data_IF_981932324145
#
_entry.id   IF_981932324145
#
_cell.length_a   1.000
_cell.length_b   1.000
_cell.length_c   1.000
_cell.angle_alpha   90.00
_cell.angle_beta   90.00
_cell.angle_gamma   90.00
#
_symmetry.space_group_name_H-M   'P 1'
#
loop_
_entity.id
_entity.type
_entity.pdbx_description
1 polymer ?
#
# COMPACT_ATOMS: atom_id res chain seq x y z
N UNK A 1 8.93 5.99 27.51
CA UNK A 1 8.17 5.88 25.95
C UNK A 1 8.81 4.68 24.89
N UNK A 2 8.22 4.23 24.38
CA UNK A 2 8.72 3.04 23.24
C UNK A 2 8.83 4.12 21.96
N UNK A 3 10.25 4.17 21.20
CA UNK A 3 10.72 4.47 20.12
C UNK A 3 9.89 3.77 18.70
N UNK A 4 9.09 4.40 17.93
CA UNK A 4 8.56 4.45 16.54
C UNK A 4 9.57 4.26 15.09
N UNK A 5 9.45 3.58 14.91
CA UNK A 5 10.32 3.64 13.65
C UNK A 5 10.09 3.23 12.10
N UNK A 6 10.24 3.21 11.44
CA UNK A 6 9.83 3.15 9.86
C UNK A 6 10.68 1.91 9.24
N UNK A 7 10.26 0.78 9.33
CA UNK A 7 11.35 -0.44 8.44
C UNK A 7 10.62 -0.80 7.12
N UNK A 8 9.96 -0.33 6.21
CA UNK A 8 9.57 -0.62 4.93
C UNK A 8 8.66 0.47 4.51
N UNK A 9 9.22 1.17 2.99
CA UNK A 9 8.67 2.06 2.48
C UNK A 9 8.27 1.10 1.08
N UNK A 10 7.17 1.45 0.17
CA UNK A 10 6.90 1.42 -1.05
C UNK A 10 5.43 2.25 -1.64
N UNK A 11 5.92 2.43 -3.44
CA UNK A 11 4.43 2.78 -3.77
C UNK A 11 4.87 2.66 -4.88
N UNK A 12 3.23 2.57 -5.97
CA UNK A 12 3.19 2.73 -6.93
C UNK A 12 3.65 3.32 -7.67
N UNK A 13 4.09 3.44 -9.19
CA UNK A 13 4.19 4.49 -9.87
C UNK A 13 2.84 5.53 -9.83
N UNK A 14 2.47 6.79 -10.53
CA UNK A 14 1.57 7.49 -10.90
C UNK A 14 1.16 7.39 -11.88
N UNK A 15 0.45 7.11 -12.06
CA UNK A 15 -0.27 6.97 -13.23
C UNK A 15 -0.83 8.29 -13.75
N UNK A 16 -1.70 8.29 -15.48
CA UNK A 16 -2.22 9.57 -15.57
C UNK A 16 -3.87 9.13 -16.04
N UNK A 17 -4.39 10.33 -15.79
CA UNK A 17 -6.39 9.62 -15.71
C UNK A 17 -6.21 9.21 -17.04
N UNK A 18 -7.26 8.24 -16.82
CA UNK A 18 -7.57 7.16 -17.48
C UNK A 18 -6.19 6.39 -18.29
N UNK A 19 -4.84 6.54 -18.16
CA UNK A 19 -3.77 5.91 -18.08
C UNK A 19 -3.75 4.61 -18.47
N UNK A 20 -2.67 4.01 -18.14
CA UNK A 20 -2.20 2.65 -18.27
C UNK A 20 -2.83 2.05 -16.56
N UNK A 21 -3.13 2.33 -15.96
CA UNK A 21 -3.24 1.76 -14.38
C UNK A 21 -5.13 1.74 -14.18
N UNK A 22 -5.59 2.07 -15.38
CA UNK A 22 -7.29 2.62 -15.75
C UNK A 22 -7.99 0.67 -15.10
N UNK A 23 -7.07 -0.48 -15.93
CA UNK A 23 -7.35 -1.58 -15.58
C UNK A 23 -7.48 -2.18 -13.91
N UNK A 24 -7.09 -1.30 -12.99
CA UNK A 24 -6.92 -2.22 -11.60
C UNK A 24 -7.46 -1.22 -11.00
N UNK A 25 -8.55 -1.58 -9.97
CA UNK A 25 -9.14 -1.48 -9.02
C UNK A 25 -8.15 -0.09 -7.81
N UNK A 26 -8.28 0.61 -6.99
CA UNK A 26 -8.16 1.30 -6.10
C UNK A 26 -7.45 0.72 -5.48
N UNK A 27 -8.17 -0.65 -5.04
CA UNK A 27 -7.71 -1.20 -3.55
C UNK A 27 -6.95 -2.57 -4.31
N UNK A 28 -6.64 -2.68 -5.60
CA UNK A 28 -5.36 -3.41 -5.82
C UNK A 28 -4.33 -2.46 -5.80
N UNK A 29 -4.44 -1.49 -6.49
CA UNK A 29 -3.08 -0.63 -6.61
C UNK A 29 -2.62 -0.80 -4.99
N UNK A 30 -3.40 0.18 -4.05
CA UNK A 30 -3.19 -0.23 -2.31
C UNK A 30 -2.37 -1.35 -1.99
N UNK A 31 -2.93 -2.58 -2.49
CA UNK A 31 -2.45 -3.86 -1.76
C UNK A 31 -1.38 -4.29 -2.37
N UNK A 32 -1.38 -3.90 -3.79
CA UNK A 32 0.31 -3.84 -4.21
C UNK A 32 1.72 -2.98 -3.55
N UNK A 33 1.08 -1.88 -3.38
CA UNK A 33 1.62 -1.23 -2.39
C UNK A 33 2.29 -1.47 -0.59
N UNK A 34 1.25 -2.07 0.25
CA UNK A 34 1.00 -2.43 0.30
C UNK A 34 2.31 -3.71 1.16
N UNK A 35 1.96 -4.49 -0.17
CA UNK A 35 2.28 -5.99 -0.29
C UNK A 35 4.02 -5.75 -0.15
N UNK A 36 4.58 -4.91 -1.12
CA UNK A 36 5.65 -4.38 -1.42
C UNK A 36 6.49 -3.68 0.04
N UNK A 37 5.65 -3.02 0.34
CA UNK A 37 5.91 -2.38 1.81
C UNK A 37 6.44 -3.55 2.91
N UNK A 38 5.76 -4.17 3.54
CA UNK A 38 5.83 -5.76 4.41
C UNK A 38 6.83 -6.34 3.80
N UNK A 39 6.93 -6.87 2.72
CA UNK A 39 8.25 -7.37 2.12
C UNK A 39 9.73 -6.76 2.17
N UNK A 40 9.70 -5.43 1.74
CA UNK A 40 10.96 -4.26 2.32
C UNK A 40 11.14 -4.58 3.61
N UNK A 41 9.76 -4.27 4.33
CA UNK A 41 10.44 -4.17 6.26
C UNK A 41 11.42 -5.77 6.24
N UNK A 42 11.48 -6.76 5.56
CA UNK A 42 11.73 -8.27 6.35
C UNK A 42 10.53 -9.12 6.97
N UNK A 43 9.42 -8.57 7.61
CA UNK A 43 8.51 -8.95 7.90
C UNK A 43 7.60 -10.12 7.54
N UNK A 44 7.40 -10.96 8.60
CA UNK A 44 6.11 -11.91 7.89
C UNK A 44 4.81 -11.10 7.75
N UNK A 45 3.80 -11.49 6.84
CA UNK A 45 2.39 -10.83 6.65
C UNK A 45 1.58 -11.15 8.04
N UNK A 46 1.81 -12.39 9.00
CA UNK A 46 1.40 -12.52 10.03
C UNK A 46 1.40 -11.47 11.06
N UNK A 47 2.54 -11.16 10.96
CA UNK A 47 2.99 -9.81 12.10
C UNK A 47 2.64 -8.78 12.04
N UNK A 48 1.74 -8.28 11.35
CA UNK A 48 0.83 -7.24 10.91
C UNK A 48 0.02 -7.21 11.83
N UNK A 49 -0.13 -6.48 12.73
CA UNK A 49 -1.69 -6.40 13.55
C UNK A 49 -2.49 -5.37 13.36
N UNK A 50 -2.13 -4.24 12.72
CA UNK A 50 -3.15 -3.26 12.03
C UNK A 50 -2.61 -2.81 10.69
N UNK A 51 -3.45 -2.42 9.74
CA UNK A 51 -3.61 -1.66 8.57
C UNK A 51 -4.30 -0.52 8.77
N UNK A 52 -4.19 0.41 8.58
CA UNK A 52 -4.76 1.54 8.01
C UNK A 52 -4.69 2.21 6.68
N UNK A 53 -5.34 2.08 6.06
CA UNK A 53 -5.08 2.57 4.24
C UNK A 53 -6.27 3.90 3.87
N UNK A 54 -5.74 4.61 3.41
CA UNK A 54 -6.68 6.18 3.22
C UNK A 54 -7.32 6.11 1.81
N UNK A 55 -8.47 6.00 1.54
CA UNK A 55 -9.10 6.30 -0.07
C UNK A 55 -9.97 7.05 0.42
N UNK A 56 -10.16 8.45 -0.89
CA UNK A 56 -10.92 8.96 -0.74
C UNK A 56 -11.70 8.68 -1.64
N UNK A 57 -12.29 8.44 -2.54
CA UNK A 57 -13.20 8.13 -3.74
C UNK A 57 -13.65 6.81 -3.79
N UNK A 58 -14.35 5.74 -3.13
CA UNK A 58 -15.05 4.63 -3.17
C UNK A 58 -15.70 3.85 -3.74
N UNK A 59 -16.39 5.08 -4.68
CA UNK A 59 -17.85 4.38 -6.20
C UNK A 59 -16.13 4.88 -7.06
N UNK A 60 -16.41 3.41 -7.47
CA UNK A 60 -15.28 3.76 -8.87
C UNK A 60 -15.27 2.31 -9.40
#
# INVERSE_FOLDING_TARGET
MREVVIVGAARTPFGRFAGVLKPLKAVELGAIAIKEAVNRAGIQPEQVEYLYYGQVVQAG
#
